data_IF_057069002471
#
_entry.id   IF_057069002471
#
_cell.length_a   1.000
_cell.length_b   1.000
_cell.length_c   1.000
_cell.angle_alpha   90.00
_cell.angle_beta   90.00
_cell.angle_gamma   90.00
#
_symmetry.space_group_name_H-M   'P 1'
#
loop_
_entity.id
_entity.type
_entity.pdbx_description
1 polymer ?
#
# COMPACT_ATOMS: atom_id res chain seq x y z
N UNK A 1 19.45 16.64 1.27
CA UNK A 1 19.04 16.72 -0.23
C UNK A 1 19.05 15.08 -0.61
N UNK A 2 17.73 15.38 -0.48
CA UNK A 2 16.99 13.62 -0.90
C UNK A 2 16.88 13.38 -2.63
N UNK A 3 18.40 12.59 -2.70
CA UNK A 3 18.50 12.43 -3.81
C UNK A 3 17.74 11.23 -4.09
N UNK A 4 16.35 11.23 -5.33
CA UNK A 4 15.84 10.16 -6.20
C UNK A 4 16.66 9.64 -6.72
N UNK A 5 17.27 8.51 -6.38
CA UNK A 5 18.12 7.89 -7.16
C UNK A 5 17.11 6.78 -7.65
N UNK A 6 16.78 6.76 -9.39
CA UNK A 6 16.43 5.78 -9.98
C UNK A 6 16.81 4.75 -9.64
N UNK A 7 15.66 3.40 -10.12
CA UNK A 7 15.79 2.09 -9.87
C UNK A 7 16.66 1.49 -10.54
N UNK A 8 17.42 1.77 -11.69
CA UNK A 8 18.27 1.14 -12.72
C UNK A 8 19.96 1.78 -11.97
N UNK A 9 19.95 2.64 -11.32
CA UNK A 9 20.90 3.12 -10.77
C UNK A 9 21.40 2.21 -9.30
N UNK A 10 20.02 2.51 -8.53
CA UNK A 10 20.19 1.84 -6.96
C UNK A 10 20.72 0.16 -7.30
N UNK A 11 19.80 -0.73 -8.77
CA UNK A 11 20.26 -1.80 -9.11
C UNK A 11 21.43 -1.92 -9.01
N UNK A 12 22.48 -1.25 -10.17
CA UNK A 12 23.80 -1.36 -10.34
C UNK A 12 24.69 -0.88 -9.33
N UNK A 13 24.33 -0.08 -8.11
CA UNK A 13 24.74 0.16 -6.73
C UNK A 13 24.93 -1.23 -6.21
N UNK A 14 23.73 -1.56 -5.93
CA UNK A 14 23.99 -2.62 -4.99
C UNK A 14 25.09 -4.07 -5.62
N UNK A 15 24.39 -4.05 -6.84
CA UNK A 15 25.36 -4.96 -7.49
C UNK A 15 27.31 -4.78 -7.29
N UNK A 16 27.36 -3.98 -7.84
CA UNK A 16 28.30 -2.83 -7.12
C UNK A 16 29.43 -3.52 -5.80
N UNK A 17 28.15 -2.86 -5.15
CA UNK A 17 28.54 -3.39 -4.00
C UNK A 17 29.04 -4.76 -3.37
N UNK A 18 27.79 -5.57 -3.77
CA UNK A 18 28.17 -7.03 -3.82
C UNK A 18 28.92 -7.49 -4.23
N UNK A 19 29.77 -7.02 -5.44
CA UNK A 19 31.01 -7.27 -6.17
C UNK A 19 32.07 -7.65 -5.53
N UNK A 20 32.13 -6.24 -4.90
CA UNK A 20 33.64 -5.61 -4.23
C UNK A 20 33.32 -6.03 -2.75
N UNK A 21 32.43 -6.71 -1.58
CA UNK A 21 32.25 -7.71 -0.89
C UNK A 21 32.55 -9.24 -1.31
N UNK A 22 32.33 -9.76 -2.33
CA UNK A 22 33.20 -10.68 -2.87
C UNK A 22 34.24 -10.82 -3.31
N UNK A 23 34.68 -10.02 -3.35
CA UNK A 23 36.65 -9.81 -3.66
C UNK A 23 37.20 -9.97 -2.58
N UNK A 24 36.35 -9.14 -1.14
CA UNK A 24 37.04 -8.93 -0.27
C UNK A 24 37.11 -10.23 0.69
N UNK A 25 36.47 -11.30 0.69
CA UNK A 25 36.13 -12.14 1.10
C UNK A 25 36.63 -13.44 0.18
N UNK A 26 37.69 -13.30 -0.60
CA UNK A 26 38.50 -14.20 -1.48
C UNK A 26 40.00 -14.36 -1.12
N UNK A 27 39.99 -14.29 0.62
CA UNK A 27 41.17 -13.89 1.16
C UNK A 27 41.83 -15.83 1.49
N UNK A 28 43.07 -15.70 1.63
CA UNK A 28 44.25 -16.75 2.34
C UNK A 28 44.23 -16.66 3.59
N UNK A 29 43.71 -16.99 4.73
CA UNK A 29 44.00 -17.20 6.05
C UNK A 29 44.08 -18.66 6.40
N UNK A 30 44.76 -18.47 7.91
CA UNK A 30 45.20 -19.86 8.68
C UNK A 30 43.78 -20.46 8.55
N UNK A 31 43.39 -21.99 9.10
CA UNK A 31 41.96 -22.62 9.08
C UNK A 31 41.74 -22.19 10.49
N UNK A 32 40.40 -21.95 10.77
CA UNK A 32 40.10 -20.63 12.05
C UNK A 32 40.59 -19.73 12.45
N UNK A 33 41.13 -18.71 11.73
CA UNK A 33 41.50 -17.58 11.69
C UNK A 33 40.95 -16.69 10.65
N UNK A 34 39.77 -16.58 10.23
CA UNK A 34 39.88 -15.70 9.45
C UNK A 34 40.02 -14.11 10.15
N UNK A 35 40.08 -13.17 9.06
CA UNK A 35 40.71 -11.56 9.72
C UNK A 35 39.08 -11.19 9.70
N UNK A 36 39.28 -10.69 11.18
CA UNK A 36 37.78 -9.55 11.24
C UNK A 36 37.33 -9.14 9.93
N UNK A 37 37.87 -8.63 8.98
CA UNK A 37 37.40 -7.76 7.78
C UNK A 37 37.04 -8.63 7.06
N UNK A 38 37.07 -10.00 7.25
CA UNK A 38 36.19 -10.97 6.45
C UNK A 38 35.10 -11.65 6.78
N UNK A 39 34.81 -11.33 7.97
CA UNK A 39 33.62 -11.73 9.06
C UNK A 39 32.64 -10.55 8.76
N UNK A 40 33.23 -9.43 8.78
CA UNK A 40 32.24 -8.16 8.43
C UNK A 40 32.10 -7.83 6.88
N UNK A 41 32.53 -8.92 5.82
CA UNK A 41 32.32 -8.18 4.79
C UNK A 41 31.63 -9.90 4.13
N UNK A 42 31.60 -10.42 4.92
CA UNK A 42 30.44 -11.70 4.94
C UNK A 42 28.75 -10.92 5.67
N UNK A 43 29.21 -10.34 6.60
CA UNK A 43 27.64 -10.18 7.20
C UNK A 43 27.21 -8.86 6.79
N UNK A 44 27.97 -7.77 5.74
CA UNK A 44 27.59 -6.83 5.16
C UNK A 44 26.90 -6.99 3.74
N UNK A 45 27.66 -8.43 3.22
CA UNK A 45 27.16 -9.07 1.76
C UNK A 45 25.86 -9.63 2.65
N UNK A 46 25.15 -10.20 3.35
CA UNK A 46 23.91 -10.95 3.66
C UNK A 46 23.24 -9.51 3.78
N UNK A 47 23.65 -8.54 4.38
CA UNK A 47 22.44 -7.12 4.53
C UNK A 47 22.33 -6.43 3.02
N UNK A 48 23.27 -6.38 2.20
CA UNK A 48 23.41 -5.94 0.86
C UNK A 48 22.31 -6.79 0.16
N UNK A 49 22.29 -8.18 0.71
CA UNK A 49 21.64 -9.37 -0.49
C UNK A 49 19.94 -9.38 0.20
N UNK A 50 19.73 -8.77 1.48
CA UNK A 50 18.70 -8.07 1.65
C UNK A 50 17.76 -7.28 1.40
N UNK A 51 18.95 -6.20 1.17
CA UNK A 51 18.10 -4.70 0.85
C UNK A 51 17.83 -4.91 -1.10
N UNK A 52 18.63 -6.26 -1.60
CA UNK A 52 18.36 -6.23 -3.25
C UNK A 52 17.28 -6.51 -3.32
N UNK A 53 17.16 -7.65 -2.50
CA UNK A 53 15.75 -8.39 -2.23
C UNK A 53 14.41 -7.78 -1.92
N UNK A 54 14.62 -6.63 -0.74
CA UNK A 54 13.31 -5.72 -0.52
C UNK A 54 13.19 -4.61 -1.58
N UNK A 55 14.31 -4.12 -2.34
CA UNK A 55 14.17 -3.23 -3.87
C UNK A 55 13.44 -3.77 -4.53
N UNK A 56 13.63 -4.82 -4.97
CA UNK A 56 13.32 -6.04 -6.26
C UNK A 56 11.57 -5.90 -5.72
N UNK A 57 11.19 -6.73 -4.78
CA UNK A 57 9.79 -6.28 -4.04
C UNK A 57 8.77 -5.28 -4.12
N UNK A 58 9.51 -3.88 -3.57
CA UNK A 58 9.46 -2.69 -3.92
C UNK A 58 9.34 -2.14 -5.46
N UNK A 59 10.23 -2.82 -6.18
CA UNK A 59 9.80 -2.24 -7.28
C UNK A 59 8.63 -3.17 -8.25
N UNK A 60 8.70 -4.92 -7.90
CA UNK A 60 7.73 -5.78 -8.61
C UNK A 60 6.14 -5.24 -7.55
N UNK A 61 5.99 -4.25 -6.59
CA UNK A 61 4.73 -3.80 -6.11
C UNK A 61 4.49 -2.76 -7.11
N UNK A 62 5.20 -2.08 -7.08
CA UNK A 62 5.67 -0.56 -8.17
C UNK A 62 4.63 -0.88 -9.62
N UNK A 63 5.47 -1.87 -10.11
CA UNK A 63 5.12 -2.23 -11.39
C UNK A 63 3.28 -2.59 -11.73
N UNK A 64 3.03 -3.38 -10.15
CA UNK A 64 1.90 -4.12 -10.31
C UNK A 64 0.99 -2.85 -9.95
N UNK A 65 1.32 -1.81 -9.20
CA UNK A 65 -0.03 -1.15 -8.59
C UNK A 65 -0.23 -0.16 -9.96
N UNK A 66 1.30 0.11 -10.70
CA UNK A 66 0.81 0.87 -12.06
C UNK A 66 0.03 -0.30 -13.03
N UNK A 67 0.16 -1.15 -13.26
CA UNK A 67 -0.55 -2.37 -14.29
C UNK A 67 -2.07 -2.22 -13.80
N UNK A 68 -2.43 -2.09 -12.34
CA UNK A 68 -4.06 -2.18 -11.89
C UNK A 68 -4.17 -0.77 -12.48
N UNK A 69 -3.94 0.48 -12.24
CA UNK A 69 -3.98 1.77 -12.79
C UNK A 69 -4.03 1.54 -13.91
N UNK A 70 -3.47 1.30 -15.25
CA UNK A 70 -3.57 1.75 -16.54
C UNK A 70 -4.70 0.51 -17.48
N UNK A 71 -4.91 -0.94 -16.66
CA UNK A 71 -5.30 -1.57 -16.85
C UNK A 71 -6.94 -1.93 -16.73
N UNK A 72 -7.27 -1.12 -15.37
CA UNK A 72 -7.79 -1.20 -14.65
C UNK A 72 -9.77 -0.72 -15.49
N UNK A 73 -9.89 0.15 -16.70
CA UNK A 73 -10.16 0.63 -17.06
C UNK A 73 -10.62 -0.41 -18.79
N UNK A 74 -9.68 -0.54 -19.31
CA UNK A 74 -9.62 -1.87 -19.92
C UNK A 74 -10.35 -3.32 -19.58
N UNK A 75 -9.48 -3.65 -18.67
CA UNK A 75 -10.94 -4.57 -17.66
C UNK A 75 -12.04 -4.74 -17.65
N UNK A 76 -12.60 -3.00 -16.65
CA UNK A 76 -14.02 -2.59 -16.65
C UNK A 76 -14.83 -3.03 -18.30
N UNK A 77 -14.04 -2.37 -19.07
CA UNK A 77 -14.96 -2.37 -20.63
C UNK A 77 -14.98 -4.04 -21.02
N UNK A 78 -14.10 -4.70 -20.94
CA UNK A 78 -14.56 -6.52 -21.03
C UNK A 78 -15.19 -6.86 -20.13
N UNK A 79 -15.12 -6.57 -18.68
CA UNK A 79 -16.28 -7.41 -18.13
C UNK A 79 -17.66 -6.71 -18.58
N UNK A 80 -17.92 -5.31 -19.15
CA UNK A 80 -19.09 -4.99 -19.25
C UNK A 80 -19.48 -5.97 -20.76
N UNK A 81 -18.61 -5.92 -21.68
CA UNK A 81 -19.22 -6.37 -22.81
C UNK A 81 -19.57 -8.55 -22.56
N UNK A 82 -18.56 -8.76 -21.83
CA UNK A 82 -19.21 -10.36 -21.41
C UNK A 82 -20.41 -10.68 -20.51
N UNK A 83 -20.60 -9.46 -19.89
CA UNK A 83 -21.52 -9.27 -18.76
C UNK A 83 -22.91 -9.44 -20.31
N UNK A 84 -22.97 -8.64 -20.92
CA UNK A 84 -23.89 -8.35 -21.90
C UNK A 84 -24.19 -9.64 -23.06
N UNK A 85 -23.08 -9.96 -23.30
CA UNK A 85 -23.08 -11.33 -23.73
C UNK A 85 -23.47 -12.57 -23.37
N UNK A 86 -23.66 -12.69 -22.07
CA UNK A 86 -24.31 -13.74 -21.11
C UNK A 86 -25.75 -13.32 -21.04
N UNK A 87 -25.84 -11.72 -21.03
CA UNK A 87 -27.35 -11.46 -21.06
C UNK A 87 -28.11 -11.97 -22.16
N UNK A 88 -27.30 -11.51 -23.44
CA UNK A 88 -27.91 -12.09 -24.47
C UNK A 88 -28.21 -13.55 -24.64
N UNK A 89 -26.95 -14.48 -24.23
CA UNK A 89 -27.41 -15.68 -24.86
C UNK A 89 -28.50 -16.35 -23.90
N UNK A 90 -28.68 -16.26 -22.49
CA UNK A 90 -30.03 -15.92 -21.60
C UNK A 90 -31.34 -15.59 -22.21
N UNK A 91 -31.11 -14.42 -22.87
CA UNK A 91 -32.30 -14.13 -23.80
C UNK A 91 -32.92 -14.85 -24.53
N UNK A 92 -31.73 -15.47 -25.30
CA UNK A 92 -31.88 -15.97 -26.71
C UNK A 92 -32.48 -17.76 -26.32
N UNK A 93 -31.60 -18.03 -24.52
CA UNK A 93 -32.38 -19.73 -24.60
C UNK A 93 -33.61 -19.67 -23.79
N UNK A 94 -34.33 -18.07 -23.04
CA UNK A 94 -35.01 -17.95 -22.91
C UNK A 94 -36.76 -18.06 -23.54
N UNK A 95 -36.10 -17.42 -24.80
CA UNK A 95 -36.78 -17.43 -26.27
C UNK A 95 -37.12 -18.05 -26.72
N UNK A 96 -35.94 -19.57 -26.86
CA UNK A 96 -35.99 -20.91 -27.83
C UNK A 96 -36.78 -21.73 -27.11
N UNK A 97 -36.11 -21.68 -25.67
CA UNK A 97 -37.69 -22.74 -24.92
C UNK A 97 -38.82 -22.09 -24.41
N UNK A 98 -39.40 -21.02 -25.12
CA UNK A 98 -40.82 -20.95 -25.17
C UNK A 98 -41.43 -21.36 -26.25
N UNK A 99 -40.64 -22.11 -27.90
CA UNK A 99 -41.25 -23.25 -28.53
C UNK A 99 -40.78 -24.62 -28.40
N UNK A 100 -40.59 -24.79 -27.73
CA UNK A 100 -40.93 -26.34 -27.09
C UNK A 100 -41.07 -26.54 -25.57
N UNK A 101 -42.56 -26.93 -25.57
CA UNK A 101 -43.29 -27.73 -24.51
C UNK A 101 -42.79 -27.24 -23.21
N UNK A 102 -44.02 -26.54 -22.17
CA UNK A 102 -43.90 -26.73 -20.68
C UNK A 102 -43.75 -27.74 -19.67
N UNK A 103 -42.38 -27.31 -19.20
CA UNK A 103 -42.04 -27.53 -17.83
C UNK A 103 -42.28 -26.44 -16.93
N UNK A 104 -42.32 -27.28 -15.44
CA UNK A 104 -43.01 -26.19 -14.73
C UNK A 104 -41.92 -25.65 -13.57
N UNK A 105 -42.19 -24.73 -13.54
CA UNK A 105 -41.61 -23.03 -12.17
C UNK A 105 -41.03 -23.83 -11.46
N UNK A 106 -39.76 -24.04 -11.06
CA UNK A 106 -38.67 -23.67 -10.06
C UNK A 106 -37.88 -22.31 -9.89
N UNK A 107 -38.59 -21.86 -8.17
CA UNK A 107 -38.70 -20.77 -8.19
C UNK A 107 -36.98 -19.54 -7.83
N UNK A 108 -37.53 -19.02 -8.10
CA UNK A 108 -36.54 -17.34 -8.41
C UNK A 108 -35.88 -17.40 -7.31
N UNK A 109 -34.11 -17.35 -7.55
CA UNK A 109 -33.63 -17.01 -6.19
C UNK A 109 -33.11 -15.84 -6.93
N UNK A 110 -33.22 -14.70 -6.73
CA UNK A 110 -32.92 -13.02 -7.22
C UNK A 110 -31.22 -12.90 -6.45
N UNK A 111 -30.47 -13.33 -7.75
CA UNK A 111 -28.74 -13.13 -6.71
C UNK A 111 -29.21 -10.89 -7.41
N UNK A 112 -29.42 -10.60 -6.44
CA UNK A 112 -29.49 -8.59 -6.52
C UNK A 112 -27.75 -8.62 -6.53
N UNK A 113 -26.46 -8.78 -6.95
CA UNK A 113 -25.35 -8.61 -7.17
C UNK A 113 -24.91 -7.40 -7.76
N UNK A 114 -25.51 -7.22 -8.73
CA UNK A 114 -24.99 -6.70 -10.12
C UNK A 114 -24.56 -4.83 -9.52
N UNK A 115 -25.23 -4.27 -8.75
CA UNK A 115 -24.95 -3.50 -7.53
C UNK A 115 -23.79 -2.93 -6.86
N UNK A 116 -23.60 -3.73 -6.48
CA UNK A 116 -22.56 -3.65 -4.96
C UNK A 116 -20.94 -4.21 -5.85
N UNK A 117 -20.34 -4.25 -7.09
CA UNK A 117 -19.16 -4.60 -7.25
C UNK A 117 -18.87 -3.21 -7.71
N UNK A 118 -19.47 -1.90 -8.16
CA UNK A 118 -18.84 -0.98 -8.72
C UNK A 118 -17.92 -0.09 -7.48
N UNK A 119 -18.75 0.21 -6.40
CA UNK A 119 -18.27 0.75 -5.39
C UNK A 119 -17.01 0.34 -4.76
N UNK A 120 -17.13 -1.19 -4.75
CA UNK A 120 -16.16 -2.21 -4.03
C UNK A 120 -14.33 -1.93 -4.94
N UNK A 121 -14.15 -1.77 -6.32
CA UNK A 121 -13.25 -1.72 -7.48
C UNK A 121 -12.94 -0.28 -6.49
N UNK A 122 -13.84 0.92 -7.10
CA UNK A 122 -13.64 2.14 -7.27
C UNK A 122 -12.26 2.59 -5.96
N UNK A 123 -13.15 2.14 -4.42
CA UNK A 123 -12.43 2.28 -2.92
C UNK A 123 -11.23 1.46 -3.10
N UNK A 124 -11.13 0.06 -3.91
CA UNK A 124 -9.89 -0.42 -3.48
C UNK A 124 -8.97 -0.09 -4.53
N UNK A 125 -9.05 0.28 -5.51
CA UNK A 125 -8.19 1.43 -6.42
C UNK A 125 -7.49 2.34 -5.51
N UNK A 126 -8.51 3.22 -5.09
CA UNK A 126 -7.79 4.28 -4.13
C UNK A 126 -7.31 4.06 -3.05
N UNK A 127 -7.46 2.58 -2.03
CA UNK A 127 -7.06 2.51 -1.43
C UNK A 127 -5.39 2.14 -1.50
N UNK A 128 -5.70 1.65 -2.71
CA UNK A 128 -3.88 1.16 -3.50
C UNK A 128 -3.33 1.95 -3.40
N UNK A 129 -3.60 3.28 -4.11
CA UNK A 129 -2.52 4.68 -4.86
C UNK A 129 -2.39 5.15 -3.13
N UNK A 130 -3.19 4.57 -2.07
CA UNK A 130 -2.66 5.54 -0.67
C UNK A 130 -1.91 4.65 0.13
N UNK A 131 -1.90 3.33 -0.06
CA UNK A 131 -0.71 2.59 0.54
C UNK A 131 0.22 2.71 -0.24
N UNK A 132 0.80 4.02 -0.67
CA UNK A 132 2.34 4.12 -0.87
C UNK A 132 3.02 3.73 -2.24
N UNK A 133 2.21 3.20 -2.97
CA UNK A 133 3.34 2.75 -4.36
C UNK A 133 3.70 4.14 -5.03
N UNK A 134 2.48 4.48 -5.42
CA UNK A 134 3.05 6.69 -5.84
C UNK A 134 3.74 6.98 -4.85
N UNK A 135 4.57 7.77 -5.86
CA UNK A 135 5.73 8.82 -5.79
C UNK A 135 5.47 9.70 -4.57
N UNK A 136 6.27 9.91 -3.30
CA UNK A 136 6.14 10.84 -2.50
C UNK A 136 6.85 11.81 -3.00
N UNK A 137 6.45 12.48 -3.63
CA UNK A 137 6.65 13.97 -4.20
C UNK A 137 6.20 15.17 -2.79
N UNK A 138 7.66 15.22 -1.63
CA UNK A 138 7.44 16.24 -0.83
C UNK A 138 6.75 16.63 -0.14
N UNK A 139 6.92 17.43 0.83
CA UNK A 139 6.16 17.78 1.87
C UNK A 139 4.18 18.06 1.99
N UNK A 140 3.57 17.71 1.37
CA UNK A 140 2.33 18.10 1.33
C UNK A 140 1.71 16.77 1.07
N UNK A 141 1.76 15.67 1.68
CA UNK A 141 0.64 14.45 2.07
C UNK A 141 -0.77 15.34 2.07
N UNK A 142 -0.60 16.12 2.91
CA UNK A 142 -2.03 16.79 3.41
C UNK A 142 -2.71 17.38 2.08
N UNK A 143 -2.56 17.77 1.29
CA UNK A 143 -3.01 18.13 -0.52
C UNK A 143 -3.76 17.37 -1.49
N UNK A 144 -3.21 16.54 -1.22
CA UNK A 144 -4.02 15.27 -2.37
C UNK A 144 -5.38 14.72 -1.75
N UNK A 145 -5.64 15.45 -0.26
CA UNK A 145 -6.84 14.84 -0.16
C UNK A 145 -8.28 16.02 0.18
N UNK A 146 -7.68 16.90 -0.64
CA UNK A 146 -8.63 18.36 -0.47
C UNK A 146 -9.16 17.81 -2.16
N UNK A 147 -10.17 16.92 -2.77
CA UNK A 147 -10.57 17.00 -4.03
C UNK A 147 -12.25 17.99 -3.57
N UNK A 148 -12.32 18.85 -4.73
CA UNK A 148 -13.27 19.77 -4.20
C UNK A 148 -14.51 18.79 -5.05
N UNK A 149 -15.00 18.12 -4.14
CA UNK A 149 -16.15 17.17 -4.33
C UNK A 149 -17.26 18.22 -4.34
N UNK A 150 -18.12 18.24 -5.73
CA UNK A 150 -19.57 18.84 -5.93
C UNK A 150 -20.70 18.23 -4.66
N UNK A 151 -21.58 18.70 -4.97
CA UNK A 151 -22.47 18.38 -3.86
C UNK A 151 -23.70 17.63 -4.04
N UNK A 152 -23.01 16.14 -4.31
CA UNK A 152 -23.77 15.27 -4.37
C UNK A 152 -23.51 13.74 -4.49
N UNK A 153 -23.07 13.54 -3.14
CA UNK A 153 -22.82 12.12 -2.30
C UNK A 153 -22.17 12.45 -0.94
N UNK A 154 -22.66 12.83 -0.12
CA UNK A 154 -21.87 13.33 0.94
C UNK A 154 -22.29 12.66 2.07
N UNK A 155 -22.96 11.23 2.21
CA UNK A 155 -23.68 10.51 3.37
C UNK A 155 -22.89 9.15 4.03
N UNK A 156 -21.95 8.72 2.52
CA UNK A 156 -21.51 7.75 3.20
C UNK A 156 -19.34 7.64 3.43
N UNK A 157 -19.19 8.52 2.39
CA UNK A 157 -17.74 8.79 2.43
C UNK A 157 -17.25 9.50 3.71
N UNK A 158 -18.39 9.72 4.94
CA UNK A 158 -18.20 11.05 5.74
C UNK A 158 -17.47 9.59 6.94
N UNK A 159 -17.93 8.64 6.79
CA UNK A 159 -17.02 7.76 8.04
C UNK A 159 -15.76 7.22 8.17
N UNK A 160 -14.78 7.71 7.69
CA UNK A 160 -13.36 7.51 8.50
C UNK A 160 -12.65 9.08 8.37
N UNK A 161 -13.04 10.31 9.11
CA UNK A 161 -12.56 11.18 9.69
C UNK A 161 -12.14 10.32 11.19
N UNK A 162 -11.08 11.31 11.64
CA UNK A 162 -10.83 11.10 12.94
C UNK A 162 -10.36 12.03 13.08
N UNK A 163 -10.77 12.61 14.76
CA UNK A 163 -9.71 14.44 14.95
C UNK A 163 -8.40 13.73 15.97
N UNK A 164 -8.00 14.69 15.25
CA UNK A 164 -6.64 14.84 15.92
C UNK A 164 -6.64 15.75 17.26
N UNK A 165 -5.96 15.04 17.86
CA UNK A 165 -5.78 15.39 19.44
C UNK A 165 -5.01 16.52 19.78
N UNK A 166 -3.85 16.81 18.71
CA UNK A 166 -3.40 17.93 19.10
C UNK A 166 -3.73 19.31 18.33
N UNK A 167 -4.09 19.08 17.07
CA UNK A 167 -4.12 20.26 16.29
C UNK A 167 -5.91 20.01 16.01
N UNK A 168 -6.69 19.47 16.51
CA UNK A 168 -8.11 19.32 16.47
C UNK A 168 -8.96 19.10 15.07
N UNK A 169 -8.22 19.25 13.94
CA UNK A 169 -8.50 18.84 12.62
C UNK A 169 -8.99 17.57 12.67
N UNK A 170 -10.23 17.70 11.31
CA UNK A 170 -10.54 16.25 10.97
C UNK A 170 -9.60 15.42 10.07
N UNK A 171 -9.20 14.60 10.07
CA UNK A 171 -7.98 13.74 9.25
C UNK A 171 -8.59 12.33 8.84
N UNK A 172 -8.43 12.05 7.63
CA UNK A 172 -8.74 10.68 7.41
C UNK A 172 -8.12 9.20 8.04
N UNK A 173 -8.81 8.71 8.36
CA UNK A 173 -8.31 7.28 8.88
C UNK A 173 -7.18 6.75 8.61
N UNK A 174 -6.44 6.72 6.97
CA UNK A 174 -5.21 6.43 6.53
C UNK A 174 -3.95 7.48 7.03
N UNK A 175 -4.42 8.91 6.92
CA UNK A 175 -3.25 10.07 7.69
C UNK A 175 -3.47 9.42 8.97
N UNK A 176 -3.63 9.08 9.95
CA UNK A 176 -4.08 9.10 11.41
C UNK A 176 -2.98 7.96 11.97
N UNK A 177 -2.09 8.43 13.09
CA UNK A 177 -1.86 7.40 13.54
C UNK A 177 -2.73 7.28 15.04
N UNK A 178 -2.81 5.84 15.13
CA UNK A 178 -3.69 5.91 16.94
C UNK A 178 -2.55 5.23 17.92
N UNK A 179 -2.77 6.00 18.51
CA UNK A 179 -1.91 5.75 19.64
C UNK A 179 -2.47 4.47 21.11
N UNK A 180 -1.78 3.65 21.49
CA UNK A 180 -2.04 2.56 22.44
C UNK A 180 -3.21 3.25 23.43
N UNK A 181 -3.41 4.88 23.34
CA UNK A 181 -4.20 4.96 24.93
C UNK A 181 -5.50 5.46 23.42
N UNK A 182 -6.24 4.61 22.38
CA UNK A 182 -7.18 5.05 21.68
C UNK A 182 -7.20 6.38 20.63
N UNK A 183 -6.58 7.00 21.34
CA UNK A 183 -5.85 8.65 20.61
C UNK A 183 -5.57 8.35 19.35
N UNK A 184 -5.96 9.25 18.38
CA UNK A 184 -6.06 10.03 17.20
C UNK A 184 -5.08 11.00 17.05
N UNK A 185 -3.88 11.16 16.17
CA UNK A 185 -3.01 12.03 15.82
C UNK A 185 -2.23 12.34 14.27
N UNK A 186 -3.11 13.37 13.79
CA UNK A 186 -2.15 13.76 12.89
C UNK A 186 -0.92 13.13 12.38
N UNK A 187 -0.44 12.82 11.20
CA UNK A 187 1.26 12.62 10.55
C UNK A 187 2.18 13.83 11.36
N UNK A 188 1.99 15.39 10.80
CA UNK A 188 2.27 16.57 11.07
C UNK A 188 2.73 16.24 12.90
N UNK A 189 1.63 16.67 13.75
CA UNK A 189 1.17 16.77 14.75
C UNK A 189 1.89 15.37 15.79
N UNK A 190 2.13 14.49 15.24
CA UNK A 190 3.06 12.77 16.11
C UNK A 190 4.65 13.47 15.43
N UNK A 191 4.64 14.15 14.27
CA UNK A 191 6.21 14.41 13.89
C UNK A 191 6.67 15.24 14.70
N UNK A 192 6.07 16.34 14.77
CA UNK A 192 6.28 17.62 15.60
C UNK A 192 6.50 17.03 17.17
N UNK A 193 5.38 16.81 17.50
CA UNK A 193 5.75 15.77 19.51
C UNK A 193 6.76 14.76 18.90
N UNK A 194 7.65 13.83 18.05
CA UNK A 194 8.69 13.49 18.41
C UNK A 194 9.44 14.62 18.17
N UNK A 195 9.78 15.28 17.96
CA UNK A 195 10.81 16.60 16.85
C UNK A 195 10.88 17.23 18.53
N UNK A 196 9.66 17.34 19.20
CA UNK A 196 9.79 18.09 20.66
C UNK A 196 10.60 17.66 21.45
N UNK A 197 9.90 16.27 21.90
CA UNK A 197 10.85 15.61 22.84
C UNK A 197 11.92 14.98 22.77
N UNK A 198 12.33 15.17 21.55
CA UNK A 198 14.15 14.86 21.31
C UNK A 198 14.48 15.78 21.60
N UNK A 199 14.31 17.07 21.25
CA UNK A 199 15.06 18.38 21.15
C UNK A 199 14.81 19.21 22.78
N UNK A 200 14.07 18.69 23.58
CA UNK A 200 13.71 19.10 24.78
C UNK A 200 13.92 18.19 26.09
N UNK A 201 14.61 18.31 26.66
CA UNK A 201 15.44 17.47 27.68
C UNK A 201 13.85 17.18 28.84
N UNK A 202 13.37 18.27 29.12
CA UNK A 202 12.32 18.50 30.05
C UNK A 202 10.92 17.86 29.99
N UNK A 203 10.94 17.46 28.70
CA UNK A 203 9.78 16.40 28.07
C UNK A 203 10.44 15.25 27.90
N UNK A 204 10.33 14.54 28.64
CA UNK A 204 10.73 12.87 29.06
C UNK A 204 9.75 12.16 27.91
N UNK A 205 10.42 11.13 27.53
CA UNK A 205 9.44 10.35 26.79
C UNK A 205 7.91 10.24 27.10
N UNK A 206 7.04 10.87 25.98
CA UNK A 206 5.94 10.67 25.84
C UNK A 206 5.38 9.21 26.57
N UNK A 207 4.64 8.99 28.04
CA UNK A 207 4.54 7.74 28.34
C UNK A 207 3.66 6.85 27.81
N UNK A 208 2.86 7.42 26.46
CA UNK A 208 2.30 6.20 25.64
C UNK A 208 3.41 5.46 24.62
N UNK A 209 4.91 5.59 24.66
CA UNK A 209 5.84 4.87 24.33
C UNK A 209 6.29 3.58 24.86
N UNK A 210 6.47 4.14 26.67
CA UNK A 210 6.94 3.02 27.01
C UNK A 210 6.39 1.70 27.44
N UNK A 211 5.37 1.81 27.41
CA UNK A 211 4.27 0.65 27.45
C UNK A 211 4.43 -0.68 25.96
N UNK A 212 5.10 -0.26 24.70
CA UNK A 212 5.20 -1.12 24.07
C UNK A 212 6.21 -2.11 24.00
N UNK A 213 7.47 -1.86 24.79
CA UNK A 213 9.01 -2.62 24.81
C UNK A 213 8.76 -3.66 26.60
N UNK A 214 7.58 -3.72 27.17
CA UNK A 214 7.38 -4.78 28.08
C UNK A 214 6.26 -5.92 28.02
N UNK A 215 5.84 -5.85 26.84
CA UNK A 215 5.28 -7.21 26.51
C UNK A 215 5.01 -7.47 25.00
N UNK A 216 6.42 -7.79 24.29
CA UNK A 216 6.25 -8.87 23.11
C UNK A 216 7.36 -9.97 23.82
#
# INVERSE_FOLDING_TARGET
MDMDIDHASLALIIESQLHDLRRMTKGKHVIDQNPDSEVAARIMEAEVEGLASFYADKSMSRSIAQALETDGDAIAAHAREEQQAADDRAFALRHTGQTAIRQPRSTATTSSSASQSKVADDVAKSKLVTLGVGKFDGPNAASIISTRAGPSSASESMHQLRQCVACTSDVALLGTVRCACSHYYCRGCMVELFSATINDESLGIPSALLWSTYFA
#
